data_IF_325785334151
#
_entry.id   IF_325785334151
#
_cell.length_a   1.000
_cell.length_b   1.000
_cell.length_c   1.000
_cell.angle_alpha   90.00
_cell.angle_beta   90.00
_cell.angle_gamma   90.00
#
_symmetry.space_group_name_H-M   'P 1'
#
loop_
_entity.id
_entity.type
_entity.pdbx_description
1 polymer ?
#
# COMPACT_ATOMS: atom_id res chain seq x y z
N UNK A 1 -23.93 -4.44 8.04
CA UNK A 1 -23.27 -4.99 7.40
C UNK A 1 -21.92 -4.78 7.99
N UNK A 2 -20.64 -5.98 7.89
CA UNK A 2 -19.42 -5.18 8.72
C UNK A 2 -18.77 -5.95 7.46
N UNK A 3 -17.62 -4.59 7.51
CA UNK A 3 -16.41 -4.96 6.38
C UNK A 3 -15.43 -6.21 6.95
N UNK A 4 -15.25 -7.26 6.21
CA UNK A 4 -14.98 -8.35 6.10
C UNK A 4 -13.76 -9.03 4.92
N UNK A 5 -12.79 -9.44 5.35
CA UNK A 5 -11.63 -9.69 4.37
C UNK A 5 -12.05 -11.15 3.93
N UNK A 6 -12.33 -11.46 2.39
CA UNK A 6 -12.15 -12.57 1.85
C UNK A 6 -11.48 -12.77 0.67
N UNK A 7 -11.02 -13.82 1.33
CA UNK A 7 -9.26 -14.39 0.27
C UNK A 7 -7.59 -14.09 0.94
N UNK A 8 -7.18 -14.16 -0.26
CA UNK A 8 -5.55 -14.12 0.04
C UNK A 8 -5.14 -12.74 -0.38
N UNK A 9 -5.41 -11.81 -1.33
CA UNK A 9 -5.42 -10.59 -1.71
C UNK A 9 -7.21 -9.80 -1.04
N UNK A 10 -6.76 -8.96 -0.27
CA UNK A 10 -8.01 -8.20 0.10
C UNK A 10 -8.02 -6.75 -0.66
N UNK A 11 -7.01 -6.27 -0.31
CA UNK A 11 -7.27 -4.88 -1.16
C UNK A 11 -5.83 -4.22 -1.93
N UNK A 12 -5.98 -4.02 -2.44
CA UNK A 12 -4.87 -2.76 -3.56
C UNK A 12 -4.37 -1.38 -2.86
N UNK A 13 -3.72 -1.02 -2.81
CA UNK A 13 -3.67 0.38 -2.34
C UNK A 13 -2.53 1.02 -3.57
N UNK A 14 -3.48 2.28 -3.97
CA UNK A 14 -2.83 3.04 -4.67
C UNK A 14 -2.97 4.59 -4.72
N UNK A 15 -2.02 5.31 -4.88
CA UNK A 15 -1.63 6.11 -4.35
C UNK A 15 -1.28 7.44 -5.79
N UNK A 16 -1.67 8.67 -5.62
CA UNK A 16 -1.09 9.54 -6.36
C UNK A 16 0.39 11.03 -5.48
N UNK A 17 0.97 10.77 -6.49
CA UNK A 17 1.68 11.67 -6.49
C UNK A 17 2.55 12.47 -7.05
N UNK A 18 3.05 14.05 -6.95
CA UNK A 18 3.72 14.87 -8.66
C UNK A 18 4.91 14.25 -8.96
N UNK A 19 5.41 12.87 -8.26
CA UNK A 19 6.62 12.27 -8.64
C UNK A 19 6.54 10.81 -8.17
N UNK A 20 7.30 9.37 -8.93
CA UNK A 20 6.81 8.66 -8.07
C UNK A 20 7.29 7.92 -6.56
N UNK A 21 7.97 9.04 -6.12
CA UNK A 21 9.30 9.53 -4.55
C UNK A 21 7.62 9.23 -3.85
N UNK A 22 7.34 9.99 -4.31
CA UNK A 22 5.82 10.88 -3.37
C UNK A 22 4.71 10.63 -3.60
N UNK A 23 4.35 9.51 -4.64
CA UNK A 23 3.41 8.73 -5.40
C UNK A 23 3.67 7.02 -4.71
N UNK A 24 4.63 7.00 -4.50
CA UNK A 24 5.19 5.51 -3.72
C UNK A 24 5.18 5.55 -2.13
N UNK A 25 5.78 7.09 -1.11
CA UNK A 25 5.44 7.07 -0.22
C UNK A 25 3.96 7.59 0.50
N UNK A 26 3.03 7.94 -0.25
CA UNK A 26 1.28 8.24 -0.10
C UNK A 26 1.05 6.68 -0.06
N UNK A 27 1.40 5.86 -0.81
CA UNK A 27 1.05 4.50 -0.78
C UNK A 27 0.90 3.73 0.35
N UNK A 28 2.44 4.21 1.03
CA UNK A 28 2.66 3.48 2.41
C UNK A 28 1.81 4.15 3.18
N UNK A 29 1.88 5.31 3.17
CA UNK A 29 1.15 6.15 4.01
C UNK A 29 -0.48 6.06 4.18
N UNK A 30 -1.36 5.58 3.21
CA UNK A 30 -2.12 5.28 3.30
C UNK A 30 -2.52 3.58 4.19
N UNK A 31 -1.46 2.79 3.51
CA UNK A 31 -1.34 1.73 4.51
C UNK A 31 -1.50 1.19 5.70
N UNK A 32 -1.06 2.20 6.08
CA UNK A 32 -1.26 2.93 7.54
C UNK A 32 -2.35 3.23 8.13
N UNK A 33 -3.54 3.44 6.88
CA UNK A 33 -4.84 3.89 7.70
C UNK A 33 -5.40 2.79 7.68
N UNK A 34 -5.57 1.73 7.33
CA UNK A 34 -5.83 0.14 7.12
C UNK A 34 -5.43 -0.81 8.13
N UNK A 35 -6.12 -1.06 9.17
CA UNK A 35 -5.57 -1.98 10.04
C UNK A 35 -6.42 -3.40 9.87
N UNK A 36 -6.47 -4.46 10.08
CA UNK A 36 -7.19 -6.00 9.86
C UNK A 36 -6.01 -7.33 10.08
N UNK A 37 -6.31 -8.22 11.35
CA UNK A 37 -6.23 -9.28 11.44
C UNK A 37 -5.00 -10.01 10.51
N UNK A 38 -4.22 -10.44 10.82
CA UNK A 38 -2.89 -11.11 9.34
C UNK A 38 -2.67 -9.97 8.19
N UNK A 39 -3.29 -8.38 8.29
CA UNK A 39 -2.51 -8.03 7.67
C UNK A 39 -0.90 -7.53 7.10
N UNK A 40 -0.91 -8.45 6.35
CA UNK A 40 0.49 -8.56 5.13
C UNK A 40 0.83 -7.59 4.02
N UNK A 41 2.01 -7.17 3.67
CA UNK A 41 2.34 -6.77 2.44
C UNK A 41 3.90 -6.42 2.45
N UNK A 42 4.27 -6.13 1.52
CA UNK A 42 5.42 -5.67 0.61
C UNK A 42 6.01 -4.31 0.91
N UNK A 43 7.33 -4.09 1.12
CA UNK A 43 7.53 -2.81 1.32
C UNK A 43 8.47 -2.39 0.26
N UNK A 44 8.85 -3.55 -0.41
CA UNK A 44 10.07 -3.36 -1.67
C UNK A 44 9.47 -2.65 -2.80
N UNK A 45 8.15 -2.54 -2.56
CA UNK A 45 7.12 -2.53 -3.75
C UNK A 45 8.18 -0.63 -4.47
N UNK A 46 8.35 -0.46 -5.92
CA UNK A 46 8.99 0.80 -6.40
C UNK A 46 10.19 0.93 -6.02
N UNK A 47 10.88 0.20 -4.83
CA UNK A 47 12.48 0.43 -4.59
C UNK A 47 13.31 1.17 -5.95
N UNK A 48 13.16 0.68 -6.99
CA UNK A 48 14.35 0.55 -8.14
C UNK A 48 13.67 2.44 -8.66
N UNK A 49 13.47 3.19 -7.86
CA UNK A 49 12.79 4.40 -7.96
C UNK A 49 13.26 5.68 -7.40
N UNK A 50 14.52 4.57 -6.30
CA UNK A 50 14.92 5.85 -5.64
C UNK A 50 16.51 5.90 -6.01
N UNK A 51 16.45 5.33 -7.47
CA UNK A 51 18.40 5.01 -7.28
C UNK A 51 18.31 5.28 -8.78
N UNK A 52 17.10 5.87 -9.34
CA UNK A 52 16.79 6.51 -10.64
C UNK A 52 17.39 7.96 -10.61
#
# INVERSE_FOLDING_TARGET
>A
GEIVTNGGRVLGVTAKGKDLKEARANAYKATEWIDFENKYMRHDIGHAIDEA
#
